data_IF_336079389072
#
_entry.id   IF_336079389072
#
_cell.length_a   1.000
_cell.length_b   1.000
_cell.length_c   1.000
_cell.angle_alpha   90.00
_cell.angle_beta   90.00
_cell.angle_gamma   90.00
#
_symmetry.space_group_name_H-M   'P 1'
#
loop_
_entity.id
_entity.type
_entity.pdbx_description
1 polymer ?
#
# COMPACT_ATOMS: atom_id res chain seq x y z
N UNK A 1 -29.09 9.26 -17.01
CA UNK A 1 -27.81 10.02 -17.85
C UNK A 1 -28.44 11.43 -18.14
N UNK A 2 -29.25 11.31 -19.51
CA UNK A 2 -29.52 12.69 -20.41
C UNK A 2 -30.11 13.69 -19.21
N UNK A 3 -31.13 12.97 -18.51
CA UNK A 3 -31.90 14.17 -17.81
C UNK A 3 -30.85 14.81 -16.65
N UNK A 4 -29.77 14.03 -16.10
CA UNK A 4 -28.68 15.19 -15.63
C UNK A 4 -27.77 16.04 -16.37
N UNK A 5 -28.07 15.99 -17.31
CA UNK A 5 -26.72 16.71 -17.90
C UNK A 5 -27.83 18.04 -18.47
N UNK A 6 -29.21 17.75 -19.02
CA UNK A 6 -30.08 18.57 -18.82
C UNK A 6 -30.30 19.36 -18.23
N UNK A 7 -30.43 19.41 -16.66
CA UNK A 7 -30.13 19.75 -15.81
C UNK A 7 -29.15 20.61 -15.45
N UNK A 8 -27.69 20.25 -15.69
CA UNK A 8 -26.28 20.54 -15.50
C UNK A 8 -26.07 22.14 -16.38
N UNK A 9 -27.05 21.58 -17.60
CA UNK A 9 -26.79 23.13 -18.47
C UNK A 9 -27.64 24.39 -18.03
N UNK A 10 -27.99 23.86 -17.28
CA UNK A 10 -29.29 24.90 -16.03
C UNK A 10 -28.89 25.50 -15.10
N UNK A 11 -27.22 25.08 -15.16
CA UNK A 11 -26.63 25.76 -13.95
C UNK A 11 -25.02 25.80 -14.14
N UNK A 12 -24.84 26.95 -14.61
CA UNK A 12 -23.34 28.01 -15.48
C UNK A 12 -22.64 27.67 -14.45
N UNK A 13 -22.67 27.14 -13.27
CA UNK A 13 -21.48 26.98 -12.34
C UNK A 13 -20.74 25.90 -12.76
N UNK A 14 -21.59 24.72 -11.99
CA UNK A 14 -21.53 23.03 -12.25
C UNK A 14 -21.26 22.98 -13.40
N UNK A 15 -21.75 23.67 -14.98
CA UNK A 15 -21.26 22.97 -16.10
C UNK A 15 -19.89 23.36 -16.23
N UNK A 16 -19.13 24.73 -15.74
CA UNK A 16 -18.10 24.95 -15.98
C UNK A 16 -16.93 24.15 -15.25
N UNK A 17 -17.25 23.68 -14.12
CA UNK A 17 -16.58 22.49 -13.55
C UNK A 17 -16.23 21.36 -13.83
N UNK A 18 -17.48 21.27 -14.74
CA UNK A 18 -17.85 19.70 -15.53
C UNK A 18 -16.75 20.10 -16.60
N UNK A 19 -17.02 21.02 -17.68
CA UNK A 19 -16.07 20.92 -18.78
C UNK A 19 -14.71 21.06 -18.38
N UNK A 20 -14.29 21.62 -17.37
CA UNK A 20 -12.75 21.87 -16.52
C UNK A 20 -12.02 20.42 -16.17
N UNK A 21 -13.14 19.66 -15.64
CA UNK A 21 -12.85 18.21 -15.35
C UNK A 21 -12.29 17.26 -16.43
N UNK A 22 -13.30 17.25 -17.55
CA UNK A 22 -12.92 16.20 -18.37
C UNK A 22 -11.95 16.85 -19.58
N UNK A 23 -11.72 18.06 -19.46
CA UNK A 23 -10.36 18.79 -20.18
C UNK A 23 -9.32 18.13 -19.48
N UNK A 24 -9.55 18.78 -18.59
CA UNK A 24 -7.87 18.70 -17.13
C UNK A 24 -7.66 17.00 -17.11
N UNK A 25 -8.15 15.76 -17.04
CA UNK A 25 -8.38 14.77 -16.93
C UNK A 25 -8.11 14.08 -18.22
N UNK A 26 -8.44 14.85 -19.30
CA UNK A 26 -8.32 14.00 -20.52
C UNK A 26 -9.11 12.27 -20.40
N UNK A 27 -10.36 12.81 -19.87
CA UNK A 27 -11.41 11.60 -19.25
C UNK A 27 -12.88 11.96 -20.37
N UNK A 28 -13.36 10.72 -20.72
CA UNK A 28 -14.81 10.77 -21.53
C UNK A 28 -15.84 11.25 -20.29
N UNK A 29 -17.11 11.59 -21.00
CA UNK A 29 -18.35 12.44 -20.17
C UNK A 29 -18.80 10.88 -19.71
N UNK A 30 -18.40 9.82 -20.08
CA UNK A 30 -18.81 8.22 -19.24
C UNK A 30 -17.85 8.12 -17.99
N UNK A 31 -16.96 8.86 -17.91
CA UNK A 31 -16.21 8.94 -17.01
C UNK A 31 -16.88 9.71 -15.56
N UNK A 32 -18.05 10.48 -15.67
CA UNK A 32 -18.30 11.42 -14.86
C UNK A 32 -19.89 11.27 -14.54
N UNK A 33 -20.28 10.57 -13.88
CA UNK A 33 -21.82 10.77 -13.35
C UNK A 33 -22.00 11.77 -12.80
N UNK A 34 -23.03 12.43 -13.05
CA UNK A 34 -23.60 13.85 -12.57
C UNK A 34 -24.78 13.62 -11.77
N UNK A 35 -25.21 14.29 -10.57
CA UNK A 35 -26.51 14.39 -10.52
C UNK A 35 -27.04 15.80 -9.45
N UNK A 36 -27.62 16.61 -10.23
CA UNK A 36 -28.07 17.72 -9.88
C UNK A 36 -29.13 17.98 -9.05
N UNK A 37 -29.78 18.65 -8.18
CA UNK A 37 -30.92 18.73 -7.57
C UNK A 37 -31.72 20.06 -7.39
N UNK A 38 -32.62 19.98 -7.35
CA UNK A 38 -33.47 21.10 -7.77
C UNK A 38 -33.47 21.90 -6.32
N UNK A 39 -32.88 23.48 -6.74
CA UNK A 39 -32.58 25.13 -5.77
C UNK A 39 -33.37 25.04 -4.82
N UNK A 40 -34.95 24.12 -5.35
CA UNK A 40 -36.17 24.86 -4.37
C UNK A 40 -36.31 23.48 -3.12
N UNK A 41 -35.43 23.16 -2.44
CA UNK A 41 -35.39 21.90 -2.03
C UNK A 41 -34.28 22.23 -1.26
N UNK A 42 -34.04 23.03 0.72
CA UNK A 42 -32.96 23.57 1.17
C UNK A 42 -32.12 22.40 1.58
N UNK A 43 -32.32 21.16 1.38
CA UNK A 43 -31.54 20.06 1.87
C UNK A 43 -30.86 19.12 0.95
N UNK A 44 -30.97 19.54 -0.62
CA UNK A 44 -30.60 18.68 -1.61
C UNK A 44 -29.39 18.88 -2.07
N UNK A 45 -28.02 18.34 -1.94
CA UNK A 45 -27.05 18.55 -2.81
C UNK A 45 -26.41 17.69 -4.27
N UNK A 46 -26.13 18.63 -5.15
CA UNK A 46 -25.43 18.13 -6.69
C UNK A 46 -23.87 17.58 -6.14
N UNK A 47 -24.45 16.49 -6.57
CA UNK A 47 -22.72 15.61 -6.49
C UNK A 47 -22.63 15.21 -7.94
N UNK A 48 -20.88 14.95 -7.99
CA UNK A 48 -20.01 14.14 -9.08
C UNK A 48 -19.26 13.27 -8.83
N UNK A 49 -19.75 12.05 -9.29
CA UNK A 49 -18.42 10.91 -9.09
C UNK A 49 -18.20 10.82 -10.28
N UNK A 50 -16.70 10.83 -10.42
CA UNK A 50 -15.81 10.73 -11.18
C UNK A 50 -14.54 9.55 -10.80
N UNK A 51 -14.44 8.92 -12.12
CA UNK A 51 -13.37 8.13 -12.25
C UNK A 51 -12.15 8.85 -12.50
N UNK A 52 -11.30 8.41 -11.89
CA UNK A 52 -9.65 9.05 -11.88
C UNK A 52 -8.73 8.28 -12.35
N UNK A 53 -8.34 8.63 -13.44
CA UNK A 53 -7.35 8.43 -14.50
C UNK A 53 -6.64 7.48 -13.77
N UNK A 54 -5.98 6.98 -12.46
CA UNK A 54 -4.85 6.10 -12.12
C UNK A 54 -4.39 4.97 -13.16
N UNK A 55 -2.64 4.95 -13.14
CA UNK A 55 -2.08 3.80 -13.85
C UNK A 55 -1.96 2.88 -12.94
N UNK A 56 -2.03 1.43 -13.11
CA UNK A 56 -2.17 0.52 -12.38
C UNK A 56 -1.30 -0.20 -13.17
N UNK A 57 -0.31 -0.34 -14.70
CA UNK A 57 -0.34 -1.24 -15.53
C UNK A 57 1.06 -2.00 -15.04
N UNK A 58 2.06 -1.37 -14.04
CA UNK A 58 3.30 -1.93 -13.23
C UNK A 58 3.15 -2.31 -12.22
N UNK A 59 1.72 -2.53 -11.70
CA UNK A 59 1.87 -2.92 -10.31
C UNK A 59 1.56 -4.42 -10.78
N UNK A 60 2.62 -5.44 -9.44
CA UNK A 60 2.14 -6.79 -9.44
C UNK A 60 1.23 -7.53 -9.68
N UNK A 61 0.82 -8.43 -10.45
CA UNK A 61 -0.19 -9.66 -10.11
C UNK A 61 -0.65 -10.16 -9.13
N UNK A 62 -2.25 -10.24 -9.09
CA UNK A 62 -3.13 -10.80 -7.43
C UNK A 62 -2.64 -11.96 -8.31
N UNK A 63 -2.10 -12.96 -7.22
CA UNK A 63 -1.70 -14.68 -8.13
C UNK A 63 -3.34 -15.64 -7.89
N UNK A 64 -3.65 -15.04 -6.83
CA UNK A 64 -5.59 -15.64 -6.11
C UNK A 64 -6.78 -15.21 -6.93
N UNK A 65 -7.40 -15.95 -7.69
CA UNK A 65 -8.47 -15.65 -8.50
C UNK A 65 -9.55 -15.26 -7.76
N UNK A 66 -9.36 -14.80 -6.38
CA UNK A 66 -10.35 -14.08 -6.06
C UNK A 66 -11.24 -12.57 -7.02
N UNK A 67 -11.90 -12.78 -7.89
CA UNK A 67 -12.36 -11.91 -9.02
C UNK A 67 -12.64 -10.75 -8.50
N UNK A 68 -11.39 -9.24 -8.42
CA UNK A 68 -12.42 -8.50 -7.44
C UNK A 68 -12.19 -7.38 -8.31
N UNK A 69 -12.62 -7.70 -9.63
CA UNK A 69 -13.16 -6.87 -10.17
C UNK A 69 -12.59 -5.67 -10.82
N UNK A 70 -12.60 -4.63 -12.02
CA UNK A 70 -12.06 -4.34 -12.60
C UNK A 70 -11.41 -2.65 -11.27
N UNK A 71 -9.94 -2.24 -11.75
CA UNK A 71 -9.19 -1.67 -10.37
C UNK A 71 -9.65 -0.33 -10.87
N UNK A 72 -11.06 0.32 -10.10
CA UNK A 72 -11.23 1.62 -10.55
C UNK A 72 -11.08 2.32 -8.94
N UNK A 73 -10.75 3.76 -9.39
CA UNK A 73 -10.62 4.68 -8.27
C UNK A 73 -11.44 5.71 -8.51
N UNK A 74 -12.49 6.36 -7.81
CA UNK A 74 -14.03 6.97 -7.88
C UNK A 74 -13.77 8.60 -6.91
N UNK A 75 -13.59 9.75 -7.36
CA UNK A 75 -13.50 10.88 -6.55
C UNK A 75 -15.61 11.15 -6.60
N UNK A 76 -15.59 11.07 -5.60
CA UNK A 76 -17.33 11.77 -5.39
C UNK A 76 -16.89 12.89 -4.90
N UNK A 77 -17.62 14.37 -5.52
CA UNK A 77 -17.45 15.48 -5.00
C UNK A 77 -19.11 16.41 -4.79
N UNK A 78 -19.40 16.18 -3.32
CA UNK A 78 -20.57 16.73 -3.44
C UNK A 78 -20.81 18.05 -3.02
N UNK A 79 -21.53 18.73 -3.11
CA UNK A 79 -22.11 20.76 -3.65
C UNK A 79 -22.83 21.12 -2.56
N UNK A 80 -22.50 21.25 -1.28
CA UNK A 80 -24.04 21.41 -0.61
C UNK A 80 -24.62 22.46 -0.79
N UNK A 81 -24.16 23.31 -1.00
CA UNK A 81 -24.33 24.88 -1.54
C UNK A 81 -24.04 25.52 -2.88
N UNK A 82 -23.82 26.31 -3.43
CA UNK A 82 -23.59 26.61 -4.56
C UNK A 82 -22.37 27.66 -4.41
N UNK A 83 -22.18 28.37 -3.34
CA UNK A 83 -21.31 29.03 -2.40
C UNK A 83 -20.22 28.29 -1.76
N UNK A 84 -21.00 27.04 -1.15
CA UNK A 84 -20.35 26.42 0.01
C UNK A 84 -19.07 25.25 -0.64
N UNK A 85 -17.88 25.28 0.32
CA UNK A 85 -16.86 24.55 -0.19
C UNK A 85 -17.34 22.79 -0.62
N UNK A 86 -16.75 22.59 -1.23
CA UNK A 86 -16.89 21.25 -1.68
C UNK A 86 -16.83 19.88 -0.88
N UNK A 87 -17.32 18.91 -0.58
CA UNK A 87 -16.93 17.25 0.01
C UNK A 87 -16.66 16.66 -0.85
N UNK A 88 -15.09 16.17 -0.89
CA UNK A 88 -14.38 15.28 -1.30
C UNK A 88 -14.99 13.49 -0.81
N UNK A 89 -14.78 12.59 -1.53
CA UNK A 89 -14.89 11.41 -0.66
C UNK A 89 -14.42 10.51 -2.00
N UNK A 90 -13.27 9.81 -1.55
CA UNK A 90 -12.48 8.72 -2.06
C UNK A 90 -13.06 7.39 -2.00
N UNK A 91 -13.66 6.80 -3.22
CA UNK A 91 -13.81 5.34 -3.10
C UNK A 91 -12.67 4.29 -3.96
N UNK A 92 -12.59 3.37 -3.64
CA UNK A 92 -11.55 2.43 -4.04
C UNK A 92 -12.27 1.17 -4.27
N UNK A 93 -11.70 0.63 -5.56
CA UNK A 93 -12.48 -1.16 -5.63
C UNK A 93 -11.44 -1.52 -4.93
N UNK A 94 -11.34 -2.91 -4.42
CA UNK A 94 -10.90 -3.78 -3.53
C UNK A 94 -9.33 -3.96 -3.84
N UNK A 95 -9.57 -4.22 -5.40
CA UNK A 95 -7.80 -4.85 -5.67
C UNK A 95 -7.13 -3.21 -6.01
N UNK A 96 -7.79 -2.06 -5.80
CA UNK A 96 -6.89 -0.94 -5.78
C UNK A 96 -6.62 -0.72 -4.03
N UNK A 97 -7.56 -0.98 -3.42
CA UNK A 97 -7.29 -0.38 -1.49
C UNK A 97 -6.22 -1.88 -0.90
N UNK A 98 -6.03 -3.45 -1.67
CA UNK A 98 -4.95 -4.13 -1.81
C UNK A 98 -3.48 -4.35 -1.81
N UNK A 99 -4.12 -2.85 -2.86
CA UNK A 99 -2.28 -2.24 -3.26
C UNK A 99 -1.55 -1.06 -2.78
N UNK A 100 -2.88 -0.01 -2.62
CA UNK A 100 -2.04 1.21 -2.34
C UNK A 100 -2.72 1.14 -0.65
N UNK A 101 -3.65 0.57 0.14
CA UNK A 101 -4.19 0.66 1.02
C UNK A 101 -5.79 1.30 1.17
N UNK A 102 -6.62 1.21 2.09
CA UNK A 102 -7.62 1.91 2.36
C UNK A 102 -7.57 3.40 2.01
N UNK A 103 -8.87 3.88 1.96
CA UNK A 103 -8.76 5.35 1.62
C UNK A 103 -8.84 5.87 2.62
N UNK A 104 -9.42 5.30 3.94
CA UNK A 104 -9.28 6.30 5.33
C UNK A 104 -7.37 6.09 5.60
N UNK A 105 -6.76 5.16 5.37
CA UNK A 105 -4.92 5.54 5.62
C UNK A 105 -4.20 6.42 4.68
N UNK A 106 -4.88 6.57 3.42
CA UNK A 106 -3.97 7.74 2.55
C UNK A 106 -3.89 9.16 2.91
N UNK A 107 -4.77 9.23 3.91
CA UNK A 107 -4.33 10.87 4.62
C UNK A 107 -4.51 11.89 3.20
N UNK A 108 -5.95 12.17 2.99
CA UNK A 108 -6.37 12.51 2.15
C UNK A 108 -6.10 14.67 2.40
N UNK A 109 -5.49 15.53 1.30
CA UNK A 109 -5.33 16.32 1.88
C UNK A 109 -7.08 17.62 2.64
N UNK A 110 -6.50 17.86 3.24
CA UNK A 110 -8.45 18.69 3.81
C UNK A 110 -8.20 19.74 2.22
N UNK A 111 -9.39 19.94 2.08
CA UNK A 111 -9.57 21.41 1.35
C UNK A 111 -9.52 22.43 1.63
N UNK A 112 -8.73 23.39 1.30
CA UNK A 112 -8.56 24.57 1.35
C UNK A 112 -9.59 25.68 1.31
N UNK A 113 -9.71 26.45 2.16
CA UNK A 113 -11.14 27.72 1.52
C UNK A 113 -10.63 28.30 0.07
N UNK A 114 -11.46 27.84 -1.02
CA UNK A 114 -11.57 29.09 -1.90
C UNK A 114 -10.62 27.81 -3.38
N UNK A 115 -10.76 26.55 -3.33
CA UNK A 115 -9.51 26.17 -4.06
C UNK A 115 -10.80 25.55 -5.10
N UNK A 116 -10.18 25.42 -5.97
CA UNK A 116 -10.98 24.43 -7.12
C UNK A 116 -11.22 23.27 -7.04
N UNK A 117 -12.22 22.64 -7.20
CA UNK A 117 -12.29 21.27 -7.63
C UNK A 117 -11.37 20.79 -8.61
N UNK A 118 -11.19 21.02 -9.38
CA UNK A 118 -9.78 20.96 -10.72
C UNK A 118 -8.24 21.02 -9.54
N UNK A 119 -7.76 21.71 -9.10
CA UNK A 119 -6.70 21.94 -8.36
C UNK A 119 -7.07 21.03 -7.18
N UNK A 120 -7.50 21.15 -6.30
CA UNK A 120 -7.97 19.35 -5.29
C UNK A 120 -7.90 18.48 -6.11
N UNK A 121 -8.52 17.65 -7.31
CA UNK A 121 -8.33 16.49 -7.77
C UNK A 121 -6.88 16.42 -8.32
N UNK A 122 -6.21 16.89 -8.94
CA UNK A 122 -4.44 17.12 -9.02
C UNK A 122 -3.94 16.97 -8.22
N UNK A 123 -4.14 17.32 -6.81
CA UNK A 123 -3.60 17.04 -5.54
C UNK A 123 -3.83 15.48 -5.02
N UNK A 124 -5.00 14.88 -5.11
CA UNK A 124 -5.63 13.68 -4.95
C UNK A 124 -4.47 12.94 -5.83
N UNK A 125 -4.80 13.07 -7.09
CA UNK A 125 -3.76 12.29 -8.32
C UNK A 125 -2.11 12.36 -7.75
N UNK A 126 -1.61 12.99 -7.40
CA UNK A 126 -0.42 13.04 -6.96
C UNK A 126 -0.08 12.05 -5.94
N UNK A 127 -1.25 12.56 -4.62
CA UNK A 127 -1.02 11.32 -3.37
C UNK A 127 -1.33 10.25 -4.18
N UNK A 128 -1.81 9.88 -4.92
CA UNK A 128 -2.59 8.43 -5.07
C UNK A 128 -1.53 7.64 -6.17
N UNK A 129 -1.07 8.83 -7.00
CA UNK A 129 0.27 8.14 -8.04
C UNK A 129 1.93 8.20 -7.09
N UNK A 130 1.89 8.51 -6.57
CA UNK A 130 2.97 8.49 -5.38
C UNK A 130 3.19 7.12 -4.52
N UNK A 131 1.47 7.25 -4.01
CA UNK A 131 1.70 5.71 -3.11
C UNK A 131 1.77 4.59 -4.04
N UNK A 132 0.79 4.59 -5.13
CA UNK A 132 1.36 3.61 -6.24
C UNK A 132 2.92 3.28 -6.30
N UNK A 133 3.78 4.11 -6.81
CA UNK A 133 5.09 4.27 -7.04
C UNK A 133 5.56 3.55 -5.72
N UNK A 134 5.22 4.05 -4.77
CA UNK A 134 5.65 3.40 -3.26
C UNK A 134 5.68 1.85 -2.89
N UNK A 135 4.66 1.80 -3.75
CA UNK A 135 3.90 0.05 -3.61
C UNK A 135 4.91 -0.71 -4.46
N UNK A 136 5.17 -0.59 -5.70
CA UNK A 136 5.86 -1.16 -6.66
C UNK A 136 6.96 -1.08 -6.34
N UNK A 137 7.74 -0.48 -5.86
CA UNK A 137 9.33 -0.18 -5.43
C UNK A 137 9.63 -1.12 -4.03
N UNK A 138 8.27 -0.96 -3.02
CA UNK A 138 7.89 -2.02 -1.79
C UNK A 138 8.18 -3.39 -2.61
N UNK A 139 7.26 -3.32 -3.35
CA UNK A 139 7.54 -5.06 -4.01
C UNK A 139 8.53 -5.51 -4.59
N UNK A 140 9.13 -4.46 -5.38
CA UNK A 140 10.54 -5.05 -6.38
C UNK A 140 11.51 -4.92 -5.60
N UNK A 141 11.45 -4.43 -4.21
CA UNK A 141 13.08 -4.16 -3.44
C UNK A 141 12.57 -5.75 -2.59
N UNK A 142 11.56 -6.03 -2.06
CA UNK A 142 11.29 -7.43 -1.34
C UNK A 142 11.54 -8.55 -2.30
N UNK A 143 11.47 -8.70 -3.29
CA UNK A 143 11.53 -9.08 -4.47
C UNK A 143 12.98 -9.77 -4.50
N UNK A 144 13.64 -8.41 -4.62
CA UNK A 144 15.52 -8.36 -5.24
C UNK A 144 15.88 -9.04 -3.44
N UNK A 145 15.47 -8.42 -2.63
CA UNK A 145 16.15 -8.73 -1.05
C UNK A 145 15.79 -10.75 -1.04
N UNK A 146 14.44 -11.51 -1.22
CA UNK A 146 14.13 -12.39 -1.31
C UNK A 146 15.11 -13.42 -2.40
N UNK A 147 15.41 -12.70 -3.52
CA UNK A 147 16.01 -13.27 -4.52
C UNK A 147 17.42 -13.20 -4.15
N UNK A 148 18.27 -12.65 -3.37
CA UNK A 148 19.38 -12.82 -3.26
C UNK A 148 19.77 -13.49 -1.47
N UNK A 149 18.75 -13.43 -1.24
CA UNK A 149 18.48 -14.64 -0.14
C UNK A 149 18.68 -16.06 -0.77
N UNK A 150 17.68 -16.40 -1.70
CA UNK A 150 17.73 -17.24 -2.81
C UNK A 150 19.14 -17.89 -3.22
N UNK A 151 19.89 -16.69 -3.70
CA UNK A 151 21.05 -16.53 -4.41
C UNK A 151 22.44 -17.31 -3.23
N UNK A 152 22.22 -16.47 -2.22
CA UNK A 152 23.35 -17.03 -0.96
C UNK A 152 23.10 -18.03 -0.10
N UNK A 153 21.66 -18.49 0.14
CA UNK A 153 21.01 -19.32 1.14
C UNK A 153 20.57 -20.49 0.63
N UNK A 154 20.20 -20.22 -0.74
CA UNK A 154 19.30 -21.46 -1.42
C UNK A 154 18.94 -22.79 -0.68
N UNK A 155 20.20 -24.02 -0.58
CA UNK A 155 20.20 -25.03 0.11
C UNK A 155 19.43 -24.92 1.51
N UNK A 156 19.21 -23.85 2.23
CA UNK A 156 18.58 -23.48 3.44
C UNK A 156 17.79 -23.17 3.54
N UNK A 157 16.86 -23.02 2.36
CA UNK A 157 15.47 -22.27 2.62
C UNK A 157 14.70 -23.28 2.72
N UNK A 158 13.77 -22.83 3.70
CA UNK A 158 12.58 -24.10 3.92
C UNK A 158 11.42 -23.71 3.62
N UNK A 159 11.02 -22.25 3.50
CA UNK A 159 9.75 -21.61 2.91
C UNK A 159 10.30 -20.21 2.61
N UNK A 160 9.33 -19.90 1.48
CA UNK A 160 8.87 -18.25 1.28
C UNK A 160 7.87 -18.16 0.57
N UNK A 161 6.65 -16.61 1.09
CA UNK A 161 6.25 -15.97 0.16
C UNK A 161 6.52 -15.67 -1.20
N UNK A 162 5.88 -16.53 -2.47
CA UNK A 162 6.41 -16.51 -3.80
C UNK A 162 5.14 -15.29 -4.23
N UNK A 163 4.07 -14.87 -3.54
CA UNK A 163 3.43 -13.80 -4.23
C UNK A 163 3.27 -12.84 -3.70
N UNK A 164 3.76 -12.18 -2.61
CA UNK A 164 4.23 -11.05 -2.09
C UNK A 164 5.58 -10.57 -1.91
N UNK A 165 6.34 -11.69 -1.35
CA UNK A 165 7.95 -11.67 -0.71
C UNK A 165 8.11 -10.92 0.19
N UNK A 166 7.01 -10.85 1.50
CA UNK A 166 6.61 -10.70 2.55
C UNK A 166 7.40 -11.66 3.52
N UNK A 167 7.73 -12.74 3.03
CA UNK A 167 8.59 -13.72 4.56
C UNK A 167 9.41 -14.37 3.57
N UNK A 168 10.23 -14.50 4.40
CA UNK A 168 11.59 -16.13 3.98
C UNK A 168 11.43 -17.07 5.49
N UNK A 169 11.92 -18.17 5.69
CA UNK A 169 12.36 -18.91 6.61
C UNK A 169 13.46 -19.47 6.14
N UNK A 170 14.65 -19.28 6.80
CA UNK A 170 16.12 -20.12 6.02
C UNK A 170 16.42 -20.88 7.51
N UNK A 171 16.46 -22.36 7.40
CA UNK A 171 17.42 -23.27 8.77
C UNK A 171 19.06 -22.94 8.54
N UNK A 172 19.11 -22.78 9.61
CA UNK A 172 21.17 -21.86 9.66
C UNK A 172 21.79 -23.71 10.94
N UNK A 173 22.88 -23.40 10.66
CA UNK A 173 23.14 -24.21 11.25
C UNK A 173 24.89 -23.00 11.93
N UNK A 174 25.07 -23.14 13.46
CA UNK A 174 26.60 -22.56 14.12
C UNK A 174 26.73 -23.42 15.00
N UNK A 175 27.57 -24.34 14.66
CA UNK A 175 28.72 -25.28 15.81
C UNK A 175 27.85 -26.10 16.28
N UNK A 176 27.31 -26.71 15.40
CA UNK A 176 26.03 -27.79 15.71
C UNK A 176 24.46 -27.36 16.15
N UNK A 177 24.17 -26.38 16.20
CA UNK A 177 23.30 -26.21 17.00
C UNK A 177 22.67 -25.57 15.88
N UNK A 178 21.24 -26.00 15.03
CA UNK A 178 20.27 -25.98 14.22
C UNK A 178 19.28 -24.79 14.77
N UNK A 179 19.02 -23.96 13.83
CA UNK A 179 17.76 -23.09 14.29
C UNK A 179 17.38 -22.51 12.88
N UNK A 180 15.78 -21.86 13.45
CA UNK A 180 15.21 -21.58 11.87
C UNK A 180 15.50 -19.83 12.24
N UNK A 181 15.36 -19.60 11.27
CA UNK A 181 15.53 -17.52 11.12
C UNK A 181 14.38 -17.52 9.87
N UNK A 182 13.22 -16.48 10.68
CA UNK A 182 11.99 -16.25 10.38
C UNK A 182 12.51 -14.80 9.92
N UNK A 183 12.67 -14.47 8.25
CA UNK A 183 12.75 -13.05 8.01
C UNK A 183 11.23 -12.64 7.53
N UNK A 184 10.95 -11.58 7.83
CA UNK A 184 9.69 -10.71 7.69
C UNK A 184 10.28 -9.20 7.07
N UNK A 185 9.23 -8.88 5.77
CA UNK A 185 9.36 -8.09 5.07
C UNK A 185 7.79 -7.11 5.09
N UNK A 186 7.73 -6.05 5.62
CA UNK A 186 6.69 -5.32 6.18
C UNK A 186 6.25 -4.80 4.85
N UNK A 187 4.73 -4.27 4.85
CA UNK A 187 4.09 -3.32 3.73
C UNK A 187 4.47 -2.08 3.62
N UNK A 188 5.66 -1.70 4.43
CA UNK A 188 6.10 0.16 4.27
C UNK A 188 7.74 -0.69 4.34
N UNK A 189 8.84 -1.82 4.18
CA UNK A 189 9.79 -1.80 3.79
C UNK A 189 9.90 -1.75 1.95
N UNK A 190 11.20 -0.96 1.97
CA UNK A 190 12.10 -0.60 2.52
C UNK A 190 12.27 0.97 3.12
N UNK A 191 11.43 1.84 2.82
CA UNK A 191 11.32 3.28 3.10
C UNK A 191 11.03 3.32 4.52
N UNK A 192 10.54 3.07 5.20
CA UNK A 192 10.03 3.41 6.51
C UNK A 192 10.52 2.28 7.32
N UNK A 193 10.17 0.96 7.29
CA UNK A 193 10.65 -0.10 8.12
C UNK A 193 11.51 -0.92 7.74
N UNK A 194 12.56 -1.59 8.59
CA UNK A 194 13.48 -2.85 8.59
C UNK A 194 13.00 -3.76 8.43
N UNK A 195 13.90 -5.11 8.13
CA UNK A 195 13.22 -6.45 8.14
C UNK A 195 12.93 -6.83 9.53
N UNK A 196 12.32 -7.54 9.71
CA UNK A 196 11.80 -8.04 11.47
C UNK A 196 12.26 -9.39 11.35
N UNK A 197 13.23 -9.86 12.07
CA UNK A 197 14.32 -11.29 12.04
C UNK A 197 14.14 -12.03 13.51
N UNK A 198 13.62 -13.10 13.48
CA UNK A 198 13.22 -13.82 14.43
C UNK A 198 13.82 -15.21 14.78
N UNK A 199 14.79 -15.48 15.33
CA UNK A 199 15.31 -16.70 15.85
C UNK A 199 14.35 -17.26 16.26
N UNK A 200 14.31 -19.04 15.98
CA UNK A 200 13.57 -20.04 16.69
C UNK A 200 14.77 -21.35 16.83
N UNK A 201 14.58 -21.87 17.85
CA UNK A 201 15.41 -22.82 18.30
C UNK A 201 14.95 -24.59 17.96
N UNK A 202 15.49 -25.13 17.30
CA UNK A 202 14.56 -26.63 16.74
C UNK A 202 14.38 -27.48 18.29
N UNK A 203 15.23 -27.19 19.44
CA UNK A 203 15.52 -28.34 20.30
C UNK A 203 14.81 -27.59 21.49
N UNK A 204 14.33 -26.35 21.56
CA UNK A 204 13.87 -25.99 22.83
C UNK A 204 12.40 -25.28 22.72
N UNK A 205 11.51 -25.48 23.59
CA UNK A 205 10.38 -25.79 23.21
C UNK A 205 10.20 -25.02 25.38
N UNK A 206 9.17 -23.80 25.79
CA UNK A 206 8.73 -23.02 26.95
C UNK A 206 7.14 -23.86 26.66
N UNK A 207 6.73 -24.03 27.76
CA UNK A 207 5.44 -24.60 27.94
C UNK A 207 4.32 -24.46 27.04
N UNK A 208 4.27 -23.61 25.98
CA UNK A 208 3.13 -23.65 24.80
C UNK A 208 3.79 -23.35 23.50
N UNK A 209 5.27 -23.00 23.46
CA UNK A 209 5.55 -22.57 21.86
C UNK A 209 7.16 -22.88 21.73
N UNK A 210 7.54 -22.81 20.80
CA UNK A 210 8.89 -23.05 20.53
C UNK A 210 9.37 -21.58 20.70
N UNK A 211 11.30 -21.77 22.28
CA UNK A 211 11.65 -20.74 22.18
C UNK A 211 12.51 -20.13 21.04
N UNK A 212 11.87 -18.67 21.03
CA UNK A 212 12.67 -17.41 19.97
C UNK A 212 12.67 -16.55 20.37
N UNK A 213 13.45 -15.79 19.40
CA UNK A 213 14.31 -14.13 20.12
C UNK A 213 14.19 -13.31 18.98
N UNK A 214 13.35 -12.27 19.02
CA UNK A 214 13.36 -11.20 17.93
C UNK A 214 14.90 -10.37 18.25
N UNK A 215 15.59 -10.05 16.65
CA UNK A 215 16.47 -9.48 16.84
C UNK A 215 15.89 -7.41 16.50
N UNK A 216 16.28 -7.07 18.08
CA UNK A 216 16.38 -5.78 17.96
C UNK A 216 16.89 -4.76 17.58
N UNK A 217 18.07 -4.64 17.06
CA UNK A 217 19.49 -4.43 16.93
C UNK A 217 20.00 -4.13 15.73
N UNK A 218 19.01 -4.63 14.95
CA UNK A 218 19.40 -4.34 13.52
C UNK A 218 19.97 -3.41 12.55
N UNK A 219 21.15 -2.90 12.45
CA UNK A 219 21.13 -1.98 11.34
C UNK A 219 20.68 -1.48 10.54
N UNK A 220 20.05 -0.39 9.74
CA UNK A 220 19.36 -0.40 8.79
C UNK A 220 19.10 0.94 8.20
N UNK A 221 19.74 0.62 6.54
CA UNK A 221 19.40 1.87 5.91
C UNK A 221 18.59 1.65 4.90
N UNK A 222 17.69 2.34 4.40
CA UNK A 222 16.47 2.54 3.50
C UNK A 222 16.67 2.45 2.37
N UNK A 223 18.12 3.12 1.96
CA UNK A 223 18.88 3.35 0.52
C UNK A 223 20.14 2.25 0.43
N UNK A 224 19.77 1.40 0.98
CA UNK A 224 20.89 0.09 0.74
C UNK A 224 20.72 -0.40 -0.35
N UNK A 225 21.12 -1.12 -1.26
CA UNK A 225 21.03 -2.40 -2.22
C UNK A 225 20.38 -3.52 -1.49
N UNK A 226 19.30 -4.25 -2.15
CA UNK A 226 19.41 -5.33 -1.54
C UNK A 226 20.48 -6.85 -0.77
N UNK A 227 21.76 -6.43 -1.73
CA UNK A 227 22.70 -7.17 -1.30
C UNK A 227 23.36 -6.83 0.05
N UNK A 228 23.23 -5.54 0.06
CA UNK A 228 24.02 -5.43 1.78
C UNK A 228 22.91 -5.37 2.79
N UNK A 229 21.37 -5.54 2.28
CA UNK A 229 20.54 -5.28 3.52
C UNK A 229 20.27 -6.85 3.56
N UNK A 230 20.96 -7.93 2.90
CA UNK A 230 21.18 -9.23 2.91
C UNK A 230 22.35 -9.87 4.26
N UNK A 231 23.38 -8.95 3.36
CA UNK A 231 24.88 -9.07 4.20
C UNK A 231 24.72 -8.37 5.57
N UNK A 232 24.07 -7.48 6.11
CA UNK A 232 23.52 -6.86 7.52
C UNK A 232 22.86 -7.65 8.32
N UNK A 233 21.64 -8.15 7.91
CA UNK A 233 20.74 -8.98 7.93
C UNK A 233 21.55 -10.61 8.59
N UNK A 234 22.39 -10.56 7.78
CA UNK A 234 23.57 -12.53 8.26
C UNK A 234 24.40 -11.81 9.29
N UNK A 235 25.10 -10.85 9.39
CA UNK A 235 25.94 -10.15 10.18
C UNK A 235 25.01 -10.05 11.39
N UNK A 236 24.31 -9.85 11.49
CA UNK A 236 23.06 -9.62 13.00
C UNK A 236 22.75 -10.69 13.30
N UNK A 237 22.46 -11.82 12.31
CA UNK A 237 22.12 -13.03 12.92
C UNK A 237 23.52 -13.82 13.61
N UNK A 238 24.43 -13.62 13.14
CA UNK A 238 25.65 -14.23 13.63
C UNK A 238 26.20 -13.65 15.14
N UNK A 239 25.66 -12.31 15.24
CA UNK A 239 26.15 -11.25 16.03
C UNK A 239 25.92 -11.84 17.47
N UNK A 240 24.11 -12.45 17.20
CA UNK A 240 23.28 -12.87 18.01
C UNK A 240 23.08 -14.46 18.59
N UNK A 241 23.71 -15.16 17.35
CA UNK A 241 23.36 -16.49 17.97
C UNK A 241 23.75 -17.29 19.12
N UNK A 242 25.02 -17.04 19.51
CA UNK A 242 25.32 -17.40 20.37
C UNK A 242 24.99 -16.64 22.06
N UNK A 243 24.63 -15.96 21.74
CA UNK A 243 23.42 -14.96 23.29
C UNK A 243 21.97 -16.35 23.36
N UNK A 244 21.73 -16.28 21.95
CA UNK A 244 20.43 -16.99 21.63
C UNK A 244 20.25 -18.53 21.85
N UNK A 245 21.28 -19.50 21.43
CA UNK A 245 21.75 -20.64 21.82
C UNK A 245 21.32 -20.89 23.63
N UNK A 246 22.61 -20.04 24.41
CA UNK A 246 22.09 -19.79 25.48
C UNK A 246 21.24 -19.66 26.42
N UNK A 247 20.58 -18.77 25.78
CA UNK A 247 19.21 -18.20 26.55
C UNK A 247 18.41 -19.40 26.86
N UNK A 248 18.31 -20.06 25.06
CA UNK A 248 16.93 -20.94 24.80
C UNK A 248 17.04 -22.58 25.37
N UNK A 249 18.55 -22.76 26.14
CA UNK A 249 18.76 -23.62 27.37
C UNK A 249 18.22 -23.43 28.58
N UNK A 250 18.19 -22.13 28.81
CA UNK A 250 18.12 -21.64 30.33
C UNK A 250 16.47 -21.67 30.38
N UNK A 251 15.62 -21.15 29.40
CA UNK A 251 14.23 -20.72 29.38
C UNK A 251 13.37 -22.16 28.76
N UNK A 252 14.00 -23.20 28.58
CA UNK A 252 13.08 -24.34 27.71
C UNK A 252 12.96 -24.91 29.46
#
# INVERSE_FOLDING_TARGET
MVFQLDRLEEDEILQIQYESLLKALKIGEGDIEVSVNSTEQLSTTSSFLMRLPLSLQDVPPVLVNANPGTPNTFLQVDFPRREAAFVPKLHLSSRVESLIGEASTLALPAVPPGIGVMDYVERIMEVLEERVRRTILSFETRKQFIAEVLCQFGCAVVEYDAERFNKIVVMMEVKDFHFLAFIHLGPLFPQQHRPRVVLQSLYHNTAEEPVSKELTDLKYNSQWKPEEMVQQTKEAILANISSFQMSSIQNS
#
